data_IF_451747125496
#
_entry.id   IF_451747125496
#
_cell.length_a   1.000
_cell.length_b   1.000
_cell.length_c   1.000
_cell.angle_alpha   90.00
_cell.angle_beta   90.00
_cell.angle_gamma   90.00
#
_symmetry.space_group_name_H-M   'P 1'
#
loop_
_entity.id
_entity.type
_entity.pdbx_description
1 polymer ?
#
# COMPACT_ATOMS: atom_id res chain seq x y z
N UNK A 1 45.28 -34.04 7.15
CA UNK A 1 45.95 -33.69 5.97
C UNK A 1 45.03 -32.36 6.32
N UNK A 2 45.56 -31.05 6.43
CA UNK A 2 44.99 -29.66 7.05
C UNK A 2 44.61 -28.61 5.96
N UNK A 3 44.13 -28.80 5.29
CA UNK A 3 43.53 -27.74 3.89
C UNK A 3 43.10 -26.74 4.31
N UNK A 4 44.17 -25.73 4.77
CA UNK A 4 43.39 -24.21 5.32
C UNK A 4 43.10 -23.54 3.86
N UNK A 5 42.05 -22.81 3.49
CA UNK A 5 41.59 -21.98 2.54
C UNK A 5 41.72 -20.65 3.09
N UNK A 6 42.50 -19.82 3.14
CA UNK A 6 43.09 -18.16 3.62
C UNK A 6 41.80 -17.71 2.61
N UNK A 7 41.10 -16.68 3.57
CA UNK A 7 40.27 -15.81 2.82
C UNK A 7 40.64 -14.60 2.44
N UNK A 8 41.70 -14.21 1.54
CA UNK A 8 42.58 -12.64 1.37
C UNK A 8 41.32 -11.75 1.27
N UNK A 9 40.80 -10.99 2.31
CA UNK A 9 40.22 -9.68 2.53
C UNK A 9 40.81 -8.55 1.23
N UNK A 10 40.60 -8.29 0.47
CA UNK A 10 41.12 -7.11 -0.28
C UNK A 10 40.46 -5.80 0.51
N UNK A 11 41.50 -5.01 0.90
CA UNK A 11 41.29 -3.96 1.21
C UNK A 11 41.66 -2.87 0.37
N UNK A 12 40.43 -2.19 -0.52
CA UNK A 12 40.18 -0.93 -1.02
C UNK A 12 40.55 0.59 -0.19
N UNK A 13 41.65 1.27 -0.72
CA UNK A 13 41.98 2.11 -0.10
C UNK A 13 41.32 3.28 -0.64
N UNK A 14 40.73 4.09 0.82
CA UNK A 14 40.11 5.45 0.34
C UNK A 14 40.95 6.66 -0.55
N UNK A 15 41.05 6.89 -1.68
CA UNK A 15 41.06 8.19 -2.09
C UNK A 15 40.17 9.35 -1.78
N UNK A 16 40.76 10.29 -0.66
CA UNK A 16 40.59 11.73 -0.76
C UNK A 16 40.73 12.30 -1.08
N UNK A 17 39.47 13.01 -2.06
CA UNK A 17 39.34 14.02 -2.64
C UNK A 17 38.94 15.27 -2.45
N UNK A 18 39.63 15.63 -1.54
CA UNK A 18 39.40 17.35 -1.03
C UNK A 18 38.91 18.39 -2.45
N UNK A 19 38.12 18.55 -2.95
CA UNK A 19 38.07 19.99 -3.89
C UNK A 19 36.43 20.45 -3.07
N UNK A 20 36.32 21.82 -2.36
CA UNK A 20 36.19 23.16 -2.05
C UNK A 20 35.60 23.57 -2.93
N UNK A 21 34.17 23.75 -3.41
CA UNK A 21 33.75 25.03 -4.13
C UNK A 21 32.60 25.32 -3.31
N UNK A 22 32.41 26.34 -2.58
CA UNK A 22 31.41 26.85 -2.48
C UNK A 22 30.44 27.56 -3.06
N UNK A 23 29.18 26.98 -2.85
CA UNK A 23 28.13 27.75 -3.69
C UNK A 23 27.38 28.55 -2.66
N UNK A 24 27.46 29.49 -2.30
CA UNK A 24 26.81 30.76 -1.52
C UNK A 24 25.02 30.52 -1.67
N UNK A 25 24.65 29.89 -0.78
CA UNK A 25 23.17 30.27 -0.24
C UNK A 25 22.23 30.95 -1.34
N UNK A 26 21.24 30.28 -1.55
CA UNK A 26 20.08 31.18 -1.65
C UNK A 26 18.60 30.91 -0.54
N UNK A 27 18.77 31.18 0.03
CA UNK A 27 17.53 30.80 1.11
C UNK A 27 16.48 31.45 0.85
N UNK A 28 15.71 30.45 0.28
CA UNK A 28 13.65 30.58 0.07
C UNK A 28 13.16 29.81 1.64
N UNK A 29 13.25 31.07 2.68
CA UNK A 29 12.08 30.74 3.88
C UNK A 29 10.93 30.71 3.64
N UNK A 30 9.60 29.68 2.81
CA UNK A 30 8.91 29.74 2.60
C UNK A 30 8.19 29.38 4.38
N UNK A 31 7.90 30.73 4.72
CA UNK A 31 7.08 30.81 5.99
C UNK A 31 5.81 30.12 5.46
N UNK A 32 5.24 29.00 5.72
CA UNK A 32 3.94 28.44 5.22
C UNK A 32 3.40 29.09 6.47
N UNK A 33 2.73 30.23 6.18
CA UNK A 33 1.16 30.72 6.83
C UNK A 33 -0.03 29.84 7.18
N UNK A 34 -0.27 29.58 8.71
CA UNK A 34 -1.38 28.53 8.60
C UNK A 34 -2.62 29.39 8.43
N UNK A 35 -3.03 29.44 7.48
CA UNK A 35 -3.80 30.23 6.98
C UNK A 35 -5.49 29.28 7.55
N UNK A 36 -5.62 29.93 8.94
CA UNK A 36 -6.86 29.26 9.52
C UNK A 36 -8.46 29.81 8.56
N UNK A 37 -8.89 28.71 8.11
CA UNK A 37 -10.10 29.20 6.92
C UNK A 37 -11.15 29.02 7.44
N UNK A 38 -11.83 29.94 8.24
CA UNK A 38 -13.70 30.11 8.68
C UNK A 38 -14.57 29.18 8.21
N UNK A 39 -14.92 27.96 8.38
CA UNK A 39 -16.49 27.18 7.81
C UNK A 39 -17.37 28.51 7.38
N UNK A 40 -17.09 28.52 5.84
CA UNK A 40 -18.53 29.20 5.20
C UNK A 40 -19.31 27.41 4.68
N UNK A 41 -20.52 27.45 5.48
CA UNK A 41 -21.35 26.42 4.89
C UNK A 41 -21.78 26.75 3.53
N UNK A 42 -21.15 25.80 2.60
CA UNK A 42 -22.27 26.17 1.23
C UNK A 42 -22.25 24.47 1.31
N UNK A 43 -23.73 24.25 1.26
CA UNK A 43 -24.42 23.13 1.07
C UNK A 43 -24.37 22.36 -0.11
N UNK A 44 -23.51 21.66 -0.70
CA UNK A 44 -23.12 20.99 -1.90
C UNK A 44 -23.64 19.77 -1.15
N UNK A 45 -24.59 19.10 -1.80
CA UNK A 45 -25.28 18.01 -1.71
C UNK A 45 -24.15 16.72 -2.46
N UNK A 46 -23.42 17.04 -1.88
CA UNK A 46 -22.38 15.81 -2.79
C UNK A 46 -23.39 14.27 -2.20
N UNK A 47 -23.67 13.83 -3.43
CA UNK A 47 -23.95 12.53 -3.96
C UNK A 47 -22.92 11.11 -3.57
N UNK A 48 -22.97 11.46 -1.99
CA UNK A 48 -22.08 10.09 -1.32
C UNK A 48 -22.45 9.25 -2.05
N UNK A 49 -21.84 8.40 -3.02
CA UNK A 49 -22.00 7.23 -3.36
C UNK A 49 -21.42 6.46 -2.59
N UNK A 50 -22.14 5.52 -1.82
CA UNK A 50 -22.35 4.78 -0.46
C UNK A 50 -20.95 3.74 -1.32
N UNK A 51 -20.02 3.58 -0.86
CA UNK A 51 -18.82 2.97 -1.33
C UNK A 51 -18.99 1.40 -0.70
N UNK A 52 -19.38 0.86 -1.55
CA UNK A 52 -20.29 -0.93 -1.12
C UNK A 52 -19.93 -1.69 -2.54
N UNK A 53 -19.18 -3.16 -1.94
CA UNK A 53 -19.06 -4.16 -2.90
C UNK A 53 -20.73 -5.01 -2.87
N UNK A 54 -20.89 -5.15 -3.80
CA UNK A 54 -21.61 -6.11 -4.01
C UNK A 54 -21.66 -7.65 -4.58
N UNK A 55 -22.58 -8.65 -4.69
CA UNK A 55 -22.32 -10.01 -4.89
C UNK A 55 -21.66 -10.21 -6.85
N UNK A 56 -22.40 -8.88 -7.53
CA UNK A 56 -21.54 -9.06 -8.79
C UNK A 56 -20.10 -8.48 -8.96
N UNK A 57 -19.95 -7.82 -8.19
CA UNK A 57 -18.30 -7.51 -8.02
C UNK A 57 -17.78 -8.46 -7.73
N UNK A 58 -18.35 -9.01 -6.15
CA UNK A 58 -17.26 -10.55 -5.66
C UNK A 58 -17.05 -11.52 -6.60
N UNK A 59 -18.42 -11.74 -7.48
CA UNK A 59 -18.09 -13.01 -8.26
C UNK A 59 -17.18 -12.56 -9.57
N UNK A 60 -17.03 -11.55 -10.30
CA UNK A 60 -15.94 -11.15 -10.99
C UNK A 60 -14.15 -10.92 -10.14
N UNK A 61 -14.06 -11.17 -9.04
CA UNK A 61 -12.70 -11.15 -8.56
C UNK A 61 -12.34 -12.93 -8.91
N UNK A 62 -11.12 -13.17 -9.33
CA UNK A 62 -10.46 -13.98 -9.61
C UNK A 62 -9.01 -14.18 -8.93
N UNK A 63 -8.44 -15.48 -9.23
CA UNK A 63 -7.24 -16.12 -8.42
C UNK A 63 -6.41 -15.47 -9.04
N UNK A 64 -5.45 -14.81 -8.66
CA UNK A 64 -3.88 -14.70 -9.60
C UNK A 64 -4.58 -13.00 -9.93
N UNK A 65 -5.54 -12.30 -9.50
CA UNK A 65 -5.81 -10.48 -10.16
C UNK A 65 -5.19 -9.73 -9.15
N UNK A 66 -4.21 -8.91 -9.66
CA UNK A 66 -3.56 -7.70 -8.48
C UNK A 66 -4.51 -6.97 -7.64
N UNK A 67 -3.82 -6.69 -6.65
CA UNK A 67 -5.09 -5.38 -5.86
C UNK A 67 -5.52 -4.10 -6.15
N UNK A 68 -4.36 -3.87 -7.21
CA UNK A 68 -5.22 -3.07 -8.17
C UNK A 68 -6.19 -3.38 -9.31
N UNK A 69 -6.17 -4.18 -10.03
CA UNK A 69 -7.16 -5.05 -10.85
C UNK A 69 -8.34 -5.12 -9.72
N UNK A 70 -8.18 -5.60 -8.59
CA UNK A 70 -9.48 -5.58 -7.94
C UNK A 70 -9.75 -4.00 -7.32
N UNK A 71 -9.32 -3.26 -7.22
CA UNK A 71 -9.55 -2.03 -6.71
C UNK A 71 -10.60 -1.40 -7.84
N UNK A 72 -9.99 -1.51 -9.06
CA UNK A 72 -10.61 -0.77 -10.35
C UNK A 72 -11.65 -1.61 -10.78
N UNK A 73 -12.10 -2.79 -10.01
CA UNK A 73 -13.27 -3.43 -10.31
C UNK A 73 -14.29 -3.29 -9.40
N UNK A 74 -13.91 -3.09 -8.17
CA UNK A 74 -14.40 -2.56 -6.94
C UNK A 74 -14.97 -0.99 -6.64
N UNK A 75 -14.30 -0.27 -7.39
CA UNK A 75 -13.87 1.66 -7.61
C UNK A 75 -13.77 1.89 -6.51
N UNK A 76 -13.20 1.39 -5.51
CA UNK A 76 -12.72 1.74 -4.53
C UNK A 76 -11.79 1.12 -3.12
N UNK A 77 -10.96 1.47 -2.54
CA UNK A 77 -10.01 0.65 -1.92
C UNK A 77 -10.61 0.40 -0.73
N UNK A 78 -10.32 -1.01 -0.26
CA UNK A 78 -10.33 -1.81 0.62
C UNK A 78 -9.36 -1.90 1.82
N UNK A 79 -9.66 -1.47 3.19
CA UNK A 79 -9.70 -1.64 3.92
C UNK A 79 -8.29 -2.85 4.67
N UNK A 80 -7.18 -2.42 4.75
CA UNK A 80 -5.83 -3.50 4.99
C UNK A 80 -6.16 -4.00 6.63
N UNK A 81 -6.42 -5.07 6.81
CA UNK A 81 -6.86 -6.03 7.68
C UNK A 81 -5.36 -6.39 8.76
N UNK A 82 -4.64 -6.66 7.72
CA UNK A 82 -3.52 -7.56 8.15
C UNK A 82 -2.47 -7.87 6.47
N UNK A 83 -1.33 -7.42 7.48
CA UNK A 83 0.29 -7.81 6.43
C UNK A 83 0.77 -8.12 7.48
N UNK A 84 1.89 -9.59 6.96
CA UNK A 84 2.27 -10.62 7.52
C UNK A 84 3.27 -11.14 6.18
N UNK A 85 4.51 -11.32 6.92
CA UNK A 85 5.26 -12.46 6.03
C UNK A 85 5.06 -13.68 6.20
N UNK A 86 5.17 -14.57 5.35
CA UNK A 86 4.87 -15.79 4.94
C UNK A 86 5.87 -16.57 5.97
N UNK A 87 5.75 -17.41 6.91
CA UNK A 87 7.24 -18.34 7.42
C UNK A 87 7.68 -18.98 6.15
N UNK A 88 9.47 -18.91 6.71
CA UNK A 88 9.89 -20.13 5.72
C UNK A 88 10.18 -19.50 4.59
N UNK A 89 9.32 -18.45 4.12
CA UNK A 89 9.12 -17.71 2.58
C UNK A 89 9.24 -16.36 3.01
N UNK A 90 9.95 -15.57 1.25
CA UNK A 90 9.95 -14.26 1.03
C UNK A 90 8.31 -13.33 0.80
N UNK A 91 7.73 -14.56 1.23
CA UNK A 91 6.47 -13.81 0.48
C UNK A 91 5.67 -13.17 1.57
N UNK A 92 4.56 -12.24 1.21
CA UNK A 92 4.17 -11.35 2.36
C UNK A 92 2.53 -11.54 1.43
N UNK A 93 2.12 -11.98 2.76
CA UNK A 93 0.24 -11.93 3.18
C UNK A 93 -0.39 -10.44 3.86
N UNK A 94 -1.81 -10.10 2.34
CA UNK A 94 -1.85 -9.22 3.18
C UNK A 94 -3.77 -9.39 2.66
N UNK A 95 -4.37 -9.16 3.75
CA UNK A 95 -6.01 -8.91 3.77
C UNK A 95 -6.53 -7.81 3.82
N UNK A 96 -7.22 -7.58 3.22
CA UNK A 96 -8.14 -6.50 2.69
C UNK A 96 -9.59 -6.85 3.01
N UNK A 97 -10.27 -5.69 3.66
CA UNK A 97 -11.61 -6.38 3.70
C UNK A 97 -12.32 -4.83 3.22
N UNK A 98 -13.61 -5.22 2.69
CA UNK A 98 -14.80 -3.98 1.53
C UNK A 98 -15.83 -4.88 2.45
N UNK A 99 -16.62 -3.53 2.36
CA UNK A 99 -18.01 -3.12 3.09
C UNK A 99 -18.78 -3.43 1.79
N UNK A 100 -20.26 -4.31 2.11
CA UNK A 100 -21.13 -4.71 1.12
C UNK A 100 -22.35 -3.65 2.06
N UNK A 101 -23.24 -3.45 0.59
CA UNK A 101 -24.37 -2.94 0.53
C UNK A 101 -25.00 -2.57 2.21
N UNK A 102 -25.21 -3.92 3.10
CA UNK A 102 -25.70 -4.32 3.99
C UNK A 102 -24.88 -3.67 5.30
N UNK A 103 -25.33 -3.43 6.60
CA UNK A 103 -24.40 -3.24 7.52
C UNK A 103 -23.55 -3.95 8.18
N UNK A 104 -23.50 -5.41 7.92
CA UNK A 104 -23.57 -6.79 8.35
C UNK A 104 -22.67 -7.38 7.08
N UNK A 105 -22.67 -6.97 5.79
CA UNK A 105 -21.89 -7.47 4.76
C UNK A 105 -20.44 -7.22 4.74
N UNK A 106 -19.59 -8.02 3.98
CA UNK A 106 -18.37 -7.69 4.04
C UNK A 106 -17.55 -8.86 3.20
N UNK A 107 -16.56 -8.14 2.50
CA UNK A 107 -15.97 -9.10 1.66
C UNK A 107 -14.58 -9.07 2.17
N UNK A 108 -13.57 -9.93 3.05
CA UNK A 108 -12.32 -10.45 2.65
C UNK A 108 -11.74 -11.18 1.39
N UNK A 109 -10.29 -10.22 0.68
CA UNK A 109 -9.74 -10.62 -0.15
C UNK A 109 -8.36 -11.06 0.89
N UNK A 110 -7.55 -12.28 0.59
CA UNK A 110 -6.10 -12.81 1.09
C UNK A 110 -5.58 -12.23 -0.45
N UNK A 111 -4.33 -11.20 -0.08
CA UNK A 111 -3.37 -11.36 -1.32
C UNK A 111 -2.15 -12.13 -0.80
N UNK A 112 -1.39 -12.81 -2.00
CA UNK A 112 0.31 -13.92 -1.69
C UNK A 112 1.28 -12.59 -2.45
N UNK A 113 1.85 -11.95 -2.15
CA UNK A 113 2.69 -10.93 -3.60
C UNK A 113 1.83 -10.18 -4.05
N UNK A 114 0.85 -9.43 -3.52
CA UNK A 114 -0.21 -8.92 -4.26
C UNK A 114 -0.84 -8.94 -5.28
N UNK A 115 -1.08 -10.89 -5.44
CA UNK A 115 -2.30 -11.28 -5.98
C UNK A 115 -3.16 -11.93 -5.02
N UNK A 116 -4.29 -12.02 -5.57
CA UNK A 116 -5.37 -12.70 -5.05
C UNK A 116 -4.89 -14.51 -4.90
N UNK A 117 -5.28 -14.63 -3.68
CA UNK A 117 -4.80 -16.05 -3.60
C UNK A 117 -6.46 -16.88 -3.05
N UNK A 118 -7.35 -16.21 -2.26
CA UNK A 118 -8.44 -16.28 -1.83
C UNK A 118 -9.36 -15.22 -1.17
N UNK A 119 -10.74 -15.36 -1.73
CA UNK A 119 -12.06 -14.36 -1.52
C UNK A 119 -12.95 -15.29 -0.61
N UNK A 120 -13.27 -14.67 0.31
CA UNK A 120 -14.57 -15.01 1.47
C UNK A 120 -15.46 -13.70 1.34
N UNK A 121 -16.52 -14.02 1.43
CA UNK A 121 -18.09 -12.59 1.78
C UNK A 121 -19.22 -13.55 2.94
N UNK A 122 -19.56 -12.75 3.52
CA UNK A 122 -20.36 -12.77 4.55
C UNK A 122 -21.94 -11.86 4.06
N UNK A 123 -23.11 -12.02 3.98
CA UNK A 123 -24.11 -11.34 3.66
C UNK A 123 -24.19 -10.18 2.23
N UNK A 124 -23.45 -10.71 1.42
CA UNK A 124 -23.31 -9.68 0.33
C UNK A 124 -25.17 -10.55 -0.86
N UNK A 125 -25.83 -9.84 -1.40
CA UNK A 125 -27.25 -10.28 -2.28
C UNK A 125 -26.90 -9.05 -3.30
#
# INVERSE_FOLDING_TARGET
>A
MVGGTTVMMKKSAFILCSLCLSFSMTACEQKKKMKKQTATSSTVMENQKKETININHFSKIDEGMTYTEVKDLIGFEGNLLIEEGVEHSAQIKQIFAWKGSDPNSIVKITFLDGKVHSKTQQGLI
#
